data_IF_737794812446
#
_entry.id   IF_737794812446
#
_cell.length_a   1.000
_cell.length_b   1.000
_cell.length_c   1.000
_cell.angle_alpha   90.00
_cell.angle_beta   90.00
_cell.angle_gamma   90.00
#
_symmetry.space_group_name_H-M   'P 1'
#
loop_
_entity.id
_entity.type
_entity.pdbx_description
1 polymer ?
#
# COMPACT_ATOMS: atom_id res chain seq x y z
N UNK A 1 40.08 4.28 -14.35
CA UNK A 1 40.93 5.03 -12.37
C UNK A 1 39.75 5.99 -11.94
N UNK A 2 39.52 7.19 -12.02
CA UNK A 2 38.83 7.75 -11.93
C UNK A 2 37.29 8.27 -11.90
N UNK A 3 36.64 7.34 -12.80
CA UNK A 3 35.17 7.37 -13.11
C UNK A 3 35.00 6.22 -12.22
N UNK A 4 35.72 5.23 -11.59
CA UNK A 4 35.67 3.95 -10.74
C UNK A 4 35.41 4.73 -9.19
N UNK A 5 36.22 5.41 -9.00
CA UNK A 5 36.45 5.82 -7.50
C UNK A 5 35.28 7.09 -7.22
N UNK A 6 34.51 7.63 -8.21
CA UNK A 6 33.55 8.75 -8.66
C UNK A 6 32.37 7.74 -8.02
N UNK A 7 31.96 6.66 -9.21
CA UNK A 7 31.19 5.41 -8.68
C UNK A 7 31.20 4.75 -7.49
N UNK A 8 31.84 4.37 -6.82
CA UNK A 8 32.29 3.96 -5.00
C UNK A 8 31.77 4.89 -4.31
N UNK A 9 31.85 5.88 -4.58
CA UNK A 9 31.48 7.56 -3.48
C UNK A 9 30.17 7.46 -3.14
N UNK A 10 29.42 7.54 -4.82
CA UNK A 10 27.95 7.88 -4.69
C UNK A 10 27.27 6.52 -3.95
N UNK A 11 28.14 5.34 -4.39
CA UNK A 11 27.17 3.66 -3.62
C UNK A 11 27.49 4.24 -1.83
N UNK A 12 29.07 4.55 -1.69
CA UNK A 12 29.18 4.13 0.04
C UNK A 12 27.68 5.81 0.38
N UNK A 13 27.76 6.86 -0.50
CA UNK A 13 26.90 7.94 0.02
C UNK A 13 25.27 7.31 0.18
N UNK A 14 24.74 6.63 -0.89
CA UNK A 14 23.79 5.84 -0.72
C UNK A 14 23.58 4.85 0.59
N UNK A 15 24.62 3.57 0.83
CA UNK A 15 24.68 2.85 1.58
C UNK A 15 24.54 3.38 3.13
N UNK A 16 24.99 4.80 3.01
CA UNK A 16 24.95 6.05 4.49
C UNK A 16 23.57 6.36 4.63
N UNK A 17 22.88 7.06 3.35
CA UNK A 17 21.65 7.60 3.58
C UNK A 17 20.25 6.23 3.63
N UNK A 18 20.20 4.99 3.07
CA UNK A 18 19.54 3.89 2.69
C UNK A 18 20.25 2.51 3.59
N UNK A 19 20.67 2.34 4.04
CA UNK A 19 21.80 0.98 4.72
C UNK A 19 21.41 -0.09 3.98
N UNK A 20 21.21 -1.14 4.50
CA UNK A 20 21.29 -2.58 3.81
C UNK A 20 20.18 -2.80 3.32
N UNK A 21 20.12 -3.55 2.36
CA UNK A 21 18.89 -4.14 1.82
C UNK A 21 18.30 -5.18 2.99
N UNK A 22 17.07 -5.29 3.42
CA UNK A 22 16.73 -6.50 3.73
C UNK A 22 17.08 -8.03 3.68
N UNK A 23 17.17 -8.89 4.49
CA UNK A 23 17.24 -10.33 3.65
C UNK A 23 15.98 -10.54 3.18
N UNK A 24 16.27 -11.39 1.96
CA UNK A 24 15.68 -12.29 1.09
C UNK A 24 14.43 -13.44 1.94
N UNK A 25 13.09 -12.81 1.82
CA UNK A 25 12.35 -13.29 2.66
C UNK A 25 11.63 -14.88 1.68
N UNK A 26 12.05 -15.81 2.67
CA UNK A 26 11.83 -17.05 2.14
C UNK A 26 10.56 -17.34 0.97
N UNK A 27 10.50 -17.90 -0.14
CA UNK A 27 9.41 -18.36 -0.79
C UNK A 27 8.22 -19.08 0.64
N UNK A 28 7.80 -19.89 0.79
CA UNK A 28 7.69 -20.36 2.28
C UNK A 28 7.06 -19.70 3.03
N UNK A 29 7.23 -18.45 3.33
CA UNK A 29 7.02 -17.14 3.93
C UNK A 29 6.15 -15.93 3.13
N UNK A 30 6.01 -16.69 1.92
CA UNK A 30 5.27 -15.43 0.50
C UNK A 30 3.99 -15.58 0.21
N UNK A 31 3.34 -14.96 0.46
CA UNK A 31 1.46 -14.97 0.19
C UNK A 31 0.99 -14.39 -0.94
N UNK A 32 0.39 -15.13 -1.78
CA UNK A 32 -0.27 -15.11 -3.34
C UNK A 32 -0.98 -13.87 -3.25
N UNK A 33 -1.04 -13.50 -4.23
CA UNK A 33 -1.94 -12.36 -4.65
C UNK A 33 -3.28 -12.79 -4.86
N UNK A 34 -4.36 -12.34 -4.51
CA UNK A 34 -5.52 -13.23 -4.76
C UNK A 34 -6.56 -11.43 -5.21
N UNK A 35 -7.03 -12.25 -6.57
CA UNK A 35 -8.54 -11.41 -6.76
C UNK A 35 -9.29 -11.00 -6.06
N UNK A 36 -9.54 -9.67 -5.53
CA UNK A 36 -10.48 -9.00 -5.42
C UNK A 36 -11.36 -9.47 -6.07
N UNK A 37 -12.94 -9.88 -5.19
CA UNK A 37 -14.17 -10.69 -5.92
C UNK A 37 -14.75 -9.79 -6.82
N UNK A 38 -14.74 -10.62 -7.92
CA UNK A 38 -15.33 -10.22 -9.34
C UNK A 38 -16.38 -9.05 -9.00
N UNK A 39 -15.95 -7.98 -9.72
CA UNK A 39 -16.54 -6.46 -9.30
C UNK A 39 -17.81 -6.49 -9.51
N UNK A 40 -18.74 -6.55 -8.64
CA UNK A 40 -20.33 -6.64 -8.43
C UNK A 40 -20.99 -5.18 -8.82
N UNK A 41 -21.80 -5.35 -9.91
CA UNK A 41 -21.81 -3.97 -10.85
C UNK A 41 -22.99 -3.13 -9.27
N UNK A 42 -23.60 -4.39 -8.42
CA UNK A 42 -24.40 -3.49 -7.74
C UNK A 42 -23.68 -3.26 -6.56
N UNK A 43 -22.70 -3.15 -6.15
CA UNK A 43 -22.08 -2.51 -5.51
C UNK A 43 -21.69 -1.19 -5.28
N UNK A 44 -21.79 -0.96 -6.13
CA UNK A 44 -22.14 0.67 -6.96
C UNK A 44 -23.22 1.28 -7.29
N UNK A 45 -24.36 0.85 -7.34
CA UNK A 45 -25.74 0.81 -7.15
C UNK A 45 -25.72 2.14 -6.48
N UNK A 46 -26.93 2.99 -6.81
CA UNK A 46 -27.35 3.92 -6.16
C UNK A 46 -28.21 2.83 -5.17
N UNK A 47 -28.36 2.88 -4.41
CA UNK A 47 -29.76 2.18 -3.04
C UNK A 47 -30.11 3.54 -1.83
N UNK A 48 -31.18 4.13 -2.34
CA UNK A 48 -31.74 5.08 -1.58
C UNK A 48 -31.39 4.66 0.26
N UNK A 49 -32.34 3.41 0.25
CA UNK A 49 -32.68 2.94 1.70
C UNK A 49 -31.39 2.55 2.32
N UNK A 50 -30.59 1.90 1.66
CA UNK A 50 -29.61 1.61 2.12
C UNK A 50 -28.25 2.73 2.42
N UNK A 51 -28.76 3.65 1.45
CA UNK A 51 -27.74 5.00 2.17
C UNK A 51 -27.95 5.68 3.01
N UNK A 52 -28.96 5.33 3.58
CA UNK A 52 -29.65 6.10 5.21
C UNK A 52 -28.96 5.53 6.42
N UNK A 53 -28.32 4.18 6.34
CA UNK A 53 -27.30 3.50 6.91
C UNK A 53 -26.24 4.34 7.63
N UNK A 54 -25.81 4.96 6.38
CA UNK A 54 -24.37 5.51 6.31
C UNK A 54 -24.31 6.82 6.99
N UNK A 55 -25.25 7.30 6.96
CA UNK A 55 -25.37 8.77 7.60
C UNK A 55 -25.72 8.74 9.15
N UNK A 56 -26.06 7.39 9.31
CA UNK A 56 -26.59 7.60 10.61
C UNK A 56 -24.68 7.23 11.58
N UNK A 57 -24.33 6.86 10.85
CA UNK A 57 -22.99 6.94 11.71
C UNK A 57 -22.44 8.53 11.57
N UNK A 58 -22.18 9.10 10.48
CA UNK A 58 -21.79 10.27 10.51
C UNK A 58 -23.03 11.85 11.38
N UNK A 59 -24.03 10.88 11.88
CA UNK A 59 -24.80 11.92 12.19
C UNK A 59 -24.30 11.91 13.49
N UNK A 60 -24.03 10.96 14.15
CA UNK A 60 -23.70 10.44 15.53
C UNK A 60 -22.59 11.43 15.74
N UNK A 61 -21.26 11.06 14.96
CA UNK A 61 -19.76 11.48 14.92
C UNK A 61 -20.00 13.27 14.97
N UNK A 62 -21.48 13.80 14.22
CA UNK A 62 -21.39 15.32 14.34
C UNK A 62 -22.18 15.49 15.30
N UNK A 63 -23.09 14.65 16.06
CA UNK A 63 -24.17 15.24 16.94
C UNK A 63 -25.35 15.52 16.70
N UNK A 64 -25.79 14.65 15.70
CA UNK A 64 -26.92 15.23 14.71
C UNK A 64 -28.40 14.45 15.33
#
# INVERSE_FOLDING_TARGET
MENEKATDSAAAARRTRFGKLPERIRHDEMVEEKAVAPNDPARYAYDPERSWTSFSCLAADLGL
#
